data_IF_146885314248
#
_entry.id   IF_146885314248
#
_cell.length_a   1.000
_cell.length_b   1.000
_cell.length_c   1.000
_cell.angle_alpha   90.00
_cell.angle_beta   90.00
_cell.angle_gamma   90.00
#
_symmetry.space_group_name_H-M   'P 1'
#
loop_
_entity.id
_entity.type
_entity.pdbx_description
1 polymer ?
#
# COMPACT_ATOMS: atom_id res chain seq x y z
N UNK A 1 -15.67 -11.89 21.84
CA UNK A 1 -14.45 -11.46 21.85
C UNK A 1 -13.75 -11.13 20.52
N UNK A 2 -13.95 -10.07 20.08
CA UNK A 2 -13.08 -9.66 18.75
C UNK A 2 -11.65 -10.26 19.07
N UNK A 3 -10.97 -10.28 17.53
CA UNK A 3 -9.65 -10.95 17.25
C UNK A 3 -9.17 -10.58 16.35
N UNK A 4 -7.87 -9.92 16.66
CA UNK A 4 -7.01 -9.31 15.80
C UNK A 4 -6.77 -9.68 14.44
N UNK A 5 -7.29 -8.68 13.01
CA UNK A 5 -6.54 -9.22 11.74
C UNK A 5 -5.43 -9.77 11.79
N UNK A 6 -5.49 -10.51 10.22
CA UNK A 6 -4.18 -11.39 10.14
C UNK A 6 -3.13 -10.00 9.80
N UNK A 7 -3.29 -9.29 8.99
CA UNK A 7 -2.56 -8.08 8.92
C UNK A 7 -2.28 -7.52 10.45
N UNK A 8 -2.77 -7.53 11.57
CA UNK A 8 -2.44 -6.92 12.44
C UNK A 8 -1.38 -7.58 13.26
N UNK A 9 -1.78 -8.49 13.06
CA UNK A 9 -0.48 -9.59 13.73
C UNK A 9 0.42 -9.91 12.64
N UNK A 10 0.41 -9.66 11.50
CA UNK A 10 1.62 -9.77 11.34
C UNK A 10 2.37 -8.59 11.02
N UNK A 11 1.71 -6.96 11.12
CA UNK A 11 2.15 -5.69 11.80
C UNK A 11 2.73 -5.42 13.13
N UNK A 12 1.94 -6.73 13.84
CA UNK A 12 2.59 -6.49 15.21
C UNK A 12 4.40 -8.03 15.40
N UNK A 13 4.11 -8.74 14.88
CA UNK A 13 5.17 -9.77 14.73
C UNK A 13 6.44 -8.97 14.08
N UNK A 14 6.06 -8.30 12.91
CA UNK A 14 7.15 -7.25 12.31
C UNK A 14 7.52 -6.48 13.29
N UNK A 15 7.37 -5.78 13.96
CA UNK A 15 7.97 -4.65 15.24
C UNK A 15 8.57 -5.25 16.16
N UNK A 16 7.81 -6.27 16.86
CA UNK A 16 8.47 -6.79 18.14
C UNK A 16 9.55 -7.64 17.16
N UNK A 17 9.61 -8.25 16.39
CA UNK A 17 10.98 -9.83 15.84
C UNK A 17 10.24 -10.51 16.88
N UNK A 18 11.36 -11.53 15.98
CA UNK A 18 11.06 -13.18 16.72
C UNK A 18 12.40 -13.49 17.41
N UNK A 19 12.61 -13.89 18.38
CA UNK A 19 13.60 -14.55 19.65
C UNK A 19 12.77 -15.92 20.19
N UNK A 20 13.59 -17.02 19.32
CA UNK A 20 13.28 -18.42 19.80
C UNK A 20 14.38 -18.78 20.75
N UNK A 21 14.89 -18.31 21.34
CA UNK A 21 15.94 -18.44 22.62
C UNK A 21 15.53 -17.04 23.92
N UNK A 22 15.14 -17.80 24.60
CA UNK A 22 15.23 -16.99 25.56
C UNK A 22 16.34 -15.83 25.88
N UNK A 23 16.44 -14.40 26.27
CA UNK A 23 17.46 -13.59 26.34
C UNK A 23 16.95 -12.76 27.55
N UNK A 24 17.77 -12.05 28.36
CA UNK A 24 17.72 -10.94 28.76
C UNK A 24 17.64 -9.34 27.90
N UNK A 25 16.13 -8.75 28.21
CA UNK A 25 16.45 -7.52 27.90
C UNK A 25 16.96 -6.37 28.30
N UNK A 26 16.86 -5.46 28.37
CA UNK A 26 17.67 -3.62 29.07
C UNK A 26 17.12 -3.48 30.27
N UNK A 27 16.02 -4.12 30.88
CA UNK A 27 15.73 -4.39 32.16
C UNK A 27 15.93 -6.00 32.76
N UNK A 28 17.10 -6.14 31.80
CA UNK A 28 17.51 -7.76 32.76
C UNK A 28 16.08 -8.91 32.70
N UNK A 29 15.10 -8.99 32.57
CA UNK A 29 13.98 -9.81 32.93
C UNK A 29 14.39 -10.58 31.74
N UNK A 30 13.58 -11.87 31.65
CA UNK A 30 13.95 -12.77 31.26
C UNK A 30 12.86 -12.71 29.46
N UNK A 31 12.97 -12.64 28.64
CA UNK A 31 12.11 -12.71 27.19
C UNK A 31 12.05 -13.78 26.22
N UNK A 32 11.02 -13.98 25.51
CA UNK A 32 11.78 -15.03 24.30
C UNK A 32 9.74 -14.57 23.42
N UNK A 33 9.92 -15.21 22.30
CA UNK A 33 9.65 -15.24 21.19
C UNK A 33 8.96 -13.48 20.44
N UNK A 34 8.04 -13.06 20.37
CA UNK A 34 7.37 -11.68 20.25
C UNK A 34 7.47 -10.60 21.45
N UNK A 35 8.48 -10.55 22.24
CA UNK A 35 8.06 -10.10 23.55
C UNK A 35 7.39 -10.63 24.97
N UNK A 36 7.33 -11.92 25.29
CA UNK A 36 6.69 -12.44 25.97
C UNK A 36 7.44 -12.45 27.39
N UNK A 37 7.28 -12.24 28.45
CA UNK A 37 7.90 -12.42 29.75
C UNK A 37 6.49 -13.02 30.76
N UNK A 38 7.59 -13.52 31.95
CA UNK A 38 6.86 -14.50 32.60
C UNK A 38 5.84 -13.51 33.54
N UNK A 39 5.54 -12.09 33.67
CA UNK A 39 4.72 -11.22 34.17
C UNK A 39 3.34 -11.30 33.28
N UNK A 40 3.84 -11.59 32.07
CA UNK A 40 2.59 -11.94 30.96
C UNK A 40 1.33 -13.10 31.03
N UNK A 41 2.63 -13.89 31.98
CA UNK A 41 1.45 -15.51 32.68
C UNK A 41 2.64 -16.61 31.99
N UNK A 42 1.49 -17.44 31.47
CA UNK A 42 2.27 -19.26 31.23
C UNK A 42 2.47 -18.41 29.96
N UNK A 43 3.82 -19.24 29.30
CA UNK A 43 5.12 -19.97 30.28
C UNK A 43 5.61 -18.87 30.94
N UNK A 44 6.51 -19.51 32.00
CA UNK A 44 7.23 -18.86 32.52
C UNK A 44 9.06 -18.75 31.98
N UNK A 45 9.26 -17.65 31.48
CA UNK A 45 10.70 -17.33 30.68
C UNK A 45 11.29 -17.89 31.99
N UNK A 46 11.98 -18.94 31.21
CA UNK A 46 13.47 -19.15 32.08
C UNK A 46 15.05 -19.29 30.85
N UNK A 47 15.89 -18.96 31.97
CA UNK A 47 17.45 -19.19 31.13
C UNK A 47 17.31 -20.39 30.24
N UNK A 48 17.76 -20.43 29.34
CA UNK A 48 18.42 -22.04 28.46
C UNK A 48 16.68 -22.15 27.42
N UNK A 49 15.77 -21.63 27.49
CA UNK A 49 14.39 -21.93 26.70
C UNK A 49 14.42 -21.43 25.73
N UNK A 50 13.74 -22.58 24.85
CA UNK A 50 13.91 -22.65 23.23
C UNK A 50 12.50 -22.63 23.12
N UNK A 51 11.63 -22.47 22.34
CA UNK A 51 10.20 -22.36 21.11
C UNK A 51 10.44 -22.66 20.30
N UNK A 52 9.47 -23.27 19.02
CA UNK A 52 9.05 -22.68 17.60
C UNK A 52 8.32 -21.74 17.30
N UNK A 53 8.60 -21.44 15.78
CA UNK A 53 8.31 -20.31 15.78
C UNK A 53 6.64 -20.38 15.52
N UNK A 54 5.81 -21.44 15.55
CA UNK A 54 4.67 -21.82 15.99
C UNK A 54 3.91 -21.91 17.87
N UNK A 55 5.19 -22.07 18.12
CA UNK A 55 5.18 -21.84 19.78
C UNK A 55 4.87 -20.08 19.73
N UNK A 56 5.92 -19.45 19.30
CA UNK A 56 6.03 -18.43 19.84
C UNK A 56 4.70 -17.31 19.42
N UNK A 57 4.10 -17.92 17.88
CA UNK A 57 3.23 -17.42 17.72
C UNK A 57 1.70 -17.57 18.37
N UNK A 58 1.53 -18.90 19.14
CA UNK A 58 0.66 -18.97 19.80
C UNK A 58 0.57 -18.44 21.72
N UNK A 59 1.90 -18.34 21.64
CA UNK A 59 2.17 -17.08 23.02
C UNK A 59 1.87 -15.93 22.75
N UNK A 60 2.32 -15.38 21.50
CA UNK A 60 1.91 -14.05 21.11
C UNK A 60 0.07 -13.51 21.09
N UNK A 61 -0.65 -14.81 20.46
CA UNK A 61 -2.02 -15.10 20.85
C UNK A 61 -2.80 -15.26 21.99
N UNK A 62 -1.68 -15.65 22.85
CA UNK A 62 -2.48 -15.74 23.98
C UNK A 62 -2.10 -14.29 24.71
N UNK A 63 -1.29 -13.86 24.97
CA UNK A 63 -0.61 -12.06 24.93
C UNK A 63 -1.54 -11.17 24.86
N UNK A 64 -1.81 -11.21 23.23
CA UNK A 64 -2.80 -10.35 22.69
C UNK A 64 -4.03 -10.10 23.47
N UNK A 65 -5.14 -11.13 23.65
CA UNK A 65 -6.04 -11.16 24.63
C UNK A 65 -6.47 -10.53 25.69
N UNK A 66 -5.38 -10.39 26.31
CA UNK A 66 -5.28 -8.79 27.30
C UNK A 66 -5.87 -7.99 26.40
N UNK A 67 -5.36 -7.23 25.35
CA UNK A 67 -4.59 -6.03 25.01
C UNK A 67 -6.22 -5.71 24.11
N UNK A 68 -6.47 -6.85 22.78
CA UNK A 68 -7.79 -7.29 22.57
C UNK A 68 -9.14 -6.74 23.70
N UNK A 69 -9.21 -7.35 24.82
CA UNK A 69 -10.04 -7.28 25.76
C UNK A 69 -10.31 -5.86 26.15
N UNK A 70 -9.15 -5.04 26.58
CA UNK A 70 -8.88 -4.00 26.60
C UNK A 70 -9.56 -2.75 25.50
N UNK A 71 -8.99 -2.65 24.51
CA UNK A 71 -9.29 -2.49 23.33
C UNK A 71 -10.57 -2.28 22.98
N UNK A 72 -11.34 -3.21 23.12
CA UNK A 72 -12.73 -3.43 22.73
C UNK A 72 -13.30 -2.93 24.31
N UNK A 73 -13.04 -2.71 25.34
CA UNK A 73 -13.73 -2.54 26.15
C UNK A 73 -13.88 -0.74 26.59
N UNK A 74 -12.98 -0.50 25.99
CA UNK A 74 -12.35 1.17 26.10
C UNK A 74 -12.61 1.83 25.34
N UNK A 75 -12.93 1.23 23.94
CA UNK A 75 -13.57 1.98 23.04
C UNK A 75 -15.03 1.92 22.95
N UNK A 76 -15.60 3.23 22.71
CA UNK A 76 -16.89 3.29 22.45
C UNK A 76 -17.72 3.29 21.30
N UNK A 77 -16.89 3.28 20.04
CA UNK A 77 -17.50 4.25 19.26
C UNK A 77 -17.24 2.71 18.10
N UNK A 78 -17.71 2.27 17.09
CA UNK A 78 -17.76 1.64 16.16
C UNK A 78 -16.27 1.12 15.48
N UNK A 79 -15.36 -0.18 15.24
CA UNK A 79 -14.81 -0.03 14.29
C UNK A 79 -14.65 -0.87 13.27
N UNK A 80 -13.66 -0.59 12.13
CA UNK A 80 -13.18 -2.01 11.39
C UNK A 80 -12.07 -2.77 12.15
N UNK A 81 -12.30 -3.73 11.52
CA UNK A 81 -11.23 -4.92 11.62
C UNK A 81 -9.80 -4.57 11.87
N UNK A 82 -8.93 -3.55 10.69
CA UNK A 82 -7.91 -2.54 10.40
C UNK A 82 -7.96 -1.96 11.68
N UNK A 83 -8.44 -1.15 11.95
CA UNK A 83 -8.99 -0.13 12.94
C UNK A 83 -8.56 -0.48 14.33
N UNK A 84 -9.27 -1.66 14.82
CA UNK A 84 -9.10 -2.59 15.84
C UNK A 84 -7.57 -2.84 15.81
N UNK A 85 -7.46 -3.88 14.82
CA UNK A 85 -6.04 -4.40 15.00
C UNK A 85 -4.66 -3.47 14.85
N UNK A 86 -5.08 -1.96 14.67
CA UNK A 86 -3.93 -1.15 14.79
C UNK A 86 -3.97 -0.49 16.43
N UNK A 87 -5.31 -0.23 16.90
CA UNK A 87 -5.41 -0.25 18.36
C UNK A 87 -4.56 -1.04 19.37
N UNK A 88 -5.12 -2.34 18.88
CA UNK A 88 -3.76 -3.57 19.62
C UNK A 88 -2.79 -3.55 18.98
N UNK A 89 -2.13 -3.25 18.68
CA UNK A 89 -0.80 -2.84 18.36
C UNK A 89 -0.74 -2.14 18.66
N UNK A 90 -1.01 -0.88 18.92
CA UNK A 90 -0.25 0.25 19.35
C UNK A 90 -0.66 0.28 20.90
N UNK A 91 -1.47 -0.65 21.79
CA UNK A 91 -1.93 -0.70 23.12
C UNK A 91 -0.85 -2.03 23.51
N UNK A 92 -0.66 -2.80 22.75
CA UNK A 92 0.37 -3.98 22.68
C UNK A 92 1.94 -2.68 23.27
N UNK A 93 1.92 -2.17 22.64
CA UNK A 93 3.40 -1.31 22.46
C UNK A 93 3.18 -0.33 24.14
N UNK A 94 2.47 0.07 23.85
CA UNK A 94 2.43 1.32 24.74
C UNK A 94 1.93 0.99 26.42
N UNK A 95 1.17 -0.65 26.83
CA UNK A 95 0.54 -1.12 27.46
C UNK A 95 -0.64 -0.51 27.82
N UNK A 96 -1.64 -1.10 28.54
CA UNK A 96 -2.81 -1.16 29.15
C UNK A 96 -3.19 0.30 29.16
N UNK A 97 -2.55 0.60 30.14
CA UNK A 97 -2.76 1.49 31.34
C UNK A 97 -2.68 3.18 30.46
N UNK A 98 -1.33 3.37 29.78
CA UNK A 98 -1.33 4.08 28.58
C UNK A 98 -1.76 4.54 27.74
N UNK A 99 -2.21 3.34 27.07
CA UNK A 99 -3.68 3.10 25.93
C UNK A 99 -5.40 3.76 26.46
N UNK A 100 -5.53 3.83 27.93
CA UNK A 100 -6.81 4.14 28.45
C UNK A 100 -6.69 5.12 28.91
N UNK A 101 -5.56 5.96 28.72
CA UNK A 101 -5.79 7.33 29.60
C UNK A 101 -5.01 8.05 28.52
N UNK A 102 -4.77 8.16 27.11
CA UNK A 102 -4.25 8.54 26.17
C UNK A 102 -5.34 9.14 25.48
N UNK A 103 -4.95 10.58 24.87
CA UNK A 103 -5.78 11.59 24.49
C UNK A 103 -6.65 10.83 22.36
N UNK A 104 -5.51 10.13 22.61
CA UNK A 104 -5.80 9.15 21.51
C UNK A 104 -7.38 9.00 21.41
N UNK A 105 -7.39 7.76 22.91
CA UNK A 105 -8.54 7.32 22.89
C UNK A 105 -9.92 8.15 23.19
N UNK A 106 -9.66 9.49 23.90
CA UNK A 106 -10.45 10.55 23.98
C UNK A 106 -11.15 11.07 23.40
N UNK A 107 -10.20 11.51 21.86
CA UNK A 107 -10.92 11.90 20.98
C UNK A 107 -11.35 10.93 19.89
N UNK A 108 -11.14 9.57 19.91
CA UNK A 108 -11.61 8.56 19.25
C UNK A 108 -13.11 8.35 19.55
N UNK A 109 -12.97 8.20 21.18
CA UNK A 109 -14.44 7.83 22.02
C UNK A 109 -15.56 9.40 21.61
N UNK A 110 -15.18 10.39 20.93
CA UNK A 110 -15.98 11.59 20.56
C UNK A 110 -16.38 11.50 19.17
N UNK A 111 -15.97 10.44 18.50
CA UNK A 111 -16.07 9.80 16.43
C UNK A 111 -14.96 11.13 16.12
N UNK A 112 -13.89 11.19 16.56
CA UNK A 112 -12.83 12.36 15.84
C UNK A 112 -11.69 10.92 15.31
N UNK A 113 -12.47 9.84 14.51
CA UNK A 113 -11.69 8.97 13.73
C UNK A 113 -10.09 9.61 12.91
N UNK A 114 -10.16 10.63 12.66
CA UNK A 114 -9.50 11.37 11.66
C UNK A 114 -7.84 12.20 12.91
N UNK A 115 -8.03 11.94 13.81
CA UNK A 115 -7.19 13.05 15.05
C UNK A 115 -6.81 11.20 14.95
N UNK A 116 -6.86 10.08 14.48
CA UNK A 116 -6.16 8.88 15.31
C UNK A 116 -4.97 8.69 15.24
N UNK A 117 -4.37 9.02 13.46
CA UNK A 117 -3.48 8.86 12.52
C UNK A 117 -1.93 9.99 13.13
N UNK A 118 -2.86 11.37 13.72
CA UNK A 118 -1.92 12.35 13.88
C UNK A 118 -1.41 11.58 15.68
N UNK A 119 -2.08 11.48 16.43
CA UNK A 119 -1.91 11.25 17.96
C UNK A 119 -1.41 9.78 17.81
N UNK A 120 -1.55 9.40 16.91
CA UNK A 120 -0.36 7.40 17.51
C UNK A 120 0.89 8.49 17.41
N UNK A 121 1.30 9.39 16.01
CA UNK A 121 2.58 10.10 15.97
C UNK A 121 2.78 10.71 17.14
N UNK A 122 2.48 11.21 17.92
CA UNK A 122 2.63 12.20 19.29
C UNK A 122 3.85 10.37 20.79
N UNK A 123 3.22 9.29 19.89
CA UNK A 123 4.01 8.43 20.93
C UNK A 123 4.76 7.77 20.34
N UNK A 124 5.96 8.45 20.06
CA UNK A 124 7.41 8.57 19.26
C UNK A 124 8.82 8.52 20.31
N UNK A 125 8.50 9.07 21.66
CA UNK A 125 9.52 9.44 22.49
C UNK A 125 9.83 8.57 23.45
N UNK A 126 11.17 7.99 23.94
CA UNK A 126 11.55 7.39 25.33
C UNK A 126 12.09 8.58 26.42
N UNK A 127 12.28 8.88 27.53
CA UNK A 127 13.06 9.45 27.71
C UNK A 127 13.36 11.15 27.28
N UNK A 128 12.20 11.41 26.73
CA UNK A 128 12.03 12.71 26.27
C UNK A 128 13.06 12.98 24.56
N UNK A 129 13.48 11.89 24.38
CA UNK A 129 14.33 11.61 22.88
C UNK A 129 13.27 11.05 22.08
N UNK A 130 13.07 11.82 20.61
CA UNK A 130 12.36 10.87 19.75
C UNK A 130 13.15 9.92 19.35
N UNK A 131 12.69 8.88 18.88
CA UNK A 131 12.97 7.68 18.87
C UNK A 131 12.71 7.80 16.95
N UNK A 132 13.26 6.99 15.90
CA UNK A 132 13.13 7.11 14.24
C UNK A 132 11.83 5.61 14.68
N UNK A 133 12.37 4.81 15.37
CA UNK A 133 11.43 3.45 15.21
C UNK A 133 10.56 3.46 15.58
N UNK A 134 9.93 4.16 17.11
CA UNK A 134 8.59 4.23 17.20
C UNK A 134 8.08 5.64 15.75
N UNK A 135 8.41 6.02 15.75
CA UNK A 135 7.76 6.82 14.72
C UNK A 135 7.74 6.09 13.42
N UNK A 136 8.40 5.27 12.81
CA UNK A 136 7.98 4.24 12.02
C UNK A 136 6.82 3.37 12.17
N UNK A 137 6.98 2.89 13.57
CA UNK A 137 5.73 1.89 13.64
C UNK A 137 4.33 2.58 13.59
N UNK A 138 4.33 3.68 14.36
CA UNK A 138 3.21 4.72 14.83
C UNK A 138 2.81 5.10 13.40
N UNK A 139 3.54 5.01 12.01
CA UNK A 139 3.05 5.35 10.85
C UNK A 139 2.69 3.90 10.06
N UNK A 140 3.18 2.80 10.36
CA UNK A 140 2.77 1.61 9.97
C UNK A 140 1.40 1.43 10.49
N UNK A 141 0.92 1.92 12.16
CA UNK A 141 -0.43 1.37 12.84
C UNK A 141 -1.19 2.49 11.91
N UNK A 142 -0.51 3.70 12.05
CA UNK A 142 -1.26 4.63 11.15
C UNK A 142 -2.39 4.31 9.79
N UNK A 143 -1.18 3.67 9.14
CA UNK A 143 -1.57 3.11 7.27
C UNK A 143 -1.88 1.91 7.60
N UNK A 144 -2.61 1.04 8.48
CA UNK A 144 -3.39 -0.21 9.28
C UNK A 144 -4.86 0.54 8.95
N UNK A 145 -4.57 1.35 10.10
CA UNK A 145 -5.64 1.81 10.37
C UNK A 145 -6.56 2.63 9.23
N UNK A 146 -5.73 3.47 8.06
CA UNK A 146 -6.43 3.72 7.33
C UNK A 146 -7.20 2.89 6.14
N UNK A 147 -6.53 1.49 6.13
CA UNK A 147 -6.65 0.44 5.07
C UNK A 147 -8.09 0.34 6.11
N UNK A 148 -8.41 0.16 6.83
CA UNK A 148 -9.76 0.10 7.73
C UNK A 148 -10.57 1.00 6.66
N UNK A 149 -10.20 2.29 7.16
CA UNK A 149 -11.37 2.97 6.75
C UNK A 149 -11.57 3.15 4.83
N UNK A 150 -11.69 1.92 4.50
CA UNK A 150 -12.09 1.64 3.11
C UNK A 150 -13.12 2.80 2.48
N UNK A 151 -12.53 3.97 1.93
CA UNK A 151 -13.45 4.55 0.48
C UNK A 151 -13.78 3.52 -0.25
N UNK A 152 -14.83 2.91 -0.31
CA UNK A 152 -15.33 2.36 -1.59
C UNK A 152 -14.67 3.41 -2.54
N UNK A 153 -13.37 3.18 -3.41
CA UNK A 153 -13.61 3.92 -4.27
C UNK A 153 -14.49 4.29 -5.35
N UNK A 154 -15.04 5.64 -5.09
CA UNK A 154 -15.73 6.29 -6.15
C UNK A 154 -14.93 6.14 -7.45
N UNK A 155 -14.95 5.28 -8.10
CA UNK A 155 -14.74 5.08 -9.45
C UNK A 155 -15.62 6.05 -9.97
N UNK A 156 -15.33 7.57 -9.84
CA UNK A 156 -16.42 8.27 -11.22
C UNK A 156 -15.95 7.61 -12.45
N UNK A 157 -16.68 6.63 -12.99
CA UNK A 157 -16.24 6.76 -14.45
C UNK A 157 -15.98 7.90 -15.07
N UNK A 158 -14.76 8.30 -15.61
CA UNK A 158 -14.38 8.76 -16.20
C UNK A 158 -15.69 8.70 -17.21
N UNK A 159 -16.45 9.68 -17.58
CA UNK A 159 -17.11 9.98 -18.68
C UNK A 159 -16.05 10.41 -19.48
N UNK A 160 -15.11 9.41 -20.11
CA UNK A 160 -14.63 9.62 -21.34
C UNK A 160 -16.05 9.93 -22.51
N UNK A 161 -16.21 11.36 -22.13
CA UNK A 161 -16.92 11.94 -23.39
C UNK A 161 -16.49 11.33 -24.73
N UNK A 162 -16.71 10.40 -25.27
CA UNK A 162 -17.00 9.22 -25.98
C UNK A 162 -16.27 10.28 -27.38
N UNK A 163 -15.61 10.13 -27.89
CA UNK A 163 -15.13 10.98 -29.21
C UNK A 163 -16.20 10.32 -29.88
N UNK A 164 -17.18 11.07 -30.15
CA UNK A 164 -18.48 11.03 -30.76
C UNK A 164 -17.61 12.51 -31.41
N UNK A 165 -17.04 12.90 -32.02
CA UNK A 165 -15.98 13.52 -33.17
C UNK A 165 -16.27 12.71 -34.12
N UNK A 166 -17.94 12.05 -34.86
CA UNK A 166 -17.40 12.61 -36.42
C UNK A 166 -16.49 13.27 -36.83
N UNK A 167 -15.67 12.46 -37.48
CA UNK A 167 -14.38 13.53 -38.23
C UNK A 167 -15.66 13.49 -39.47
N UNK A 168 -16.60 14.76 -39.51
CA UNK A 168 -16.68 15.24 -41.01
C UNK A 168 -15.54 15.19 -41.99
N UNK A 169 -15.81 14.29 -43.39
CA UNK A 169 -14.70 14.00 -43.92
C UNK A 169 -14.39 15.12 -44.66
N UNK A 170 -14.72 16.75 -43.90
CA UNK A 170 -13.95 18.05 -44.88
C UNK A 170 -12.76 18.31 -44.15
N UNK A 171 -12.18 17.43 -43.14
CA UNK A 171 -10.87 17.77 -42.32
C UNK A 171 -9.63 16.92 -43.42
N UNK A 172 -10.14 16.21 -44.08
CA UNK A 172 -9.18 15.69 -45.94
C UNK A 172 -8.56 16.21 -46.75
N UNK A 173 -10.05 17.06 -46.95
CA UNK A 173 -10.17 18.22 -47.83
C UNK A 173 -8.31 18.40 -48.29
N UNK A 174 -7.42 19.03 -47.27
CA UNK A 174 -5.97 19.93 -47.57
C UNK A 174 -5.06 18.49 -48.13
N UNK A 175 -5.29 17.94 -47.19
CA UNK A 175 -4.54 16.61 -47.97
C UNK A 175 -4.41 15.80 -49.12
N UNK A 176 -5.24 15.62 -49.54
CA UNK A 176 -5.62 15.42 -50.65
C UNK A 176 -5.55 16.49 -52.00
N UNK A 177 -5.52 17.79 -51.60
CA UNK A 177 -5.35 19.05 -52.21
C UNK A 177 -3.71 19.00 -52.31
N UNK A 178 -3.07 18.39 -51.60
CA UNK A 178 -1.21 18.43 -51.96
C UNK A 178 -1.04 17.40 -52.67
N UNK A 179 -1.22 16.35 -52.73
CA UNK A 179 -1.07 15.70 -54.15
C UNK A 179 -1.54 16.08 -55.72
N UNK A 180 -2.53 16.78 -55.63
CA UNK A 180 -3.39 17.51 -57.07
C UNK A 180 -1.78 18.26 -57.71
N UNK A 181 -0.63 18.63 -56.62
CA UNK A 181 0.09 19.47 -56.93
C UNK A 181 1.52 18.37 -57.89
N UNK A 182 1.46 16.86 -58.23
CA UNK A 182 2.09 16.17 -58.82
C UNK A 182 1.36 15.43 -59.89
N UNK A 183 -0.10 16.07 -60.16
CA UNK A 183 -0.51 15.42 -61.11
C UNK A 183 0.32 16.09 -62.50
N UNK A 184 1.14 17.15 -62.39
CA UNK A 184 1.47 17.96 -63.59
C UNK A 184 2.72 17.46 -64.28
N UNK A 185 3.24 16.21 -63.46
CA UNK A 185 4.55 15.83 -63.41
C UNK A 185 4.26 14.31 -64.18
N UNK A 186 3.22 13.65 -64.12
CA UNK A 186 3.03 12.51 -64.54
C UNK A 186 2.02 12.60 -65.86
N UNK A 187 2.21 13.48 -67.00
CA UNK A 187 1.30 13.48 -68.50
C UNK A 187 2.38 13.32 -69.08
N UNK A 188 3.10 11.90 -69.22
CA UNK A 188 3.49 11.44 -70.50
C UNK A 188 3.98 9.92 -70.40
N UNK A 189 3.67 9.11 -71.49
CA UNK A 189 3.46 7.57 -71.63
C UNK A 189 5.12 7.79 -72.21
N UNK A 190 6.26 7.88 -71.29
CA UNK A 190 7.46 7.61 -71.68
C UNK A 190 8.30 6.86 -70.78
N UNK A 191 9.65 6.05 -71.55
CA UNK A 191 10.09 5.23 -70.26
C UNK A 191 10.83 5.45 -68.93
N UNK A 192 10.96 6.99 -68.90
CA UNK A 192 11.90 7.37 -67.84
C UNK A 192 10.33 7.86 -66.82
N UNK A 193 9.18 8.34 -67.38
CA UNK A 193 8.15 8.36 -66.13
C UNK A 193 7.77 7.05 -65.52
N UNK A 194 7.90 5.88 -66.38
CA UNK A 194 7.62 4.56 -65.43
C UNK A 194 8.75 3.92 -64.65
N UNK A 195 10.35 4.87 -64.83
CA UNK A 195 11.14 4.43 -63.95
C UNK A 195 11.02 5.45 -62.60
N UNK A 196 10.63 6.42 -63.02
CA UNK A 196 10.10 7.58 -61.38
C UNK A 196 8.48 7.01 -60.64
N UNK A 197 7.99 6.45 -61.33
CA UNK A 197 6.65 5.76 -61.03
C UNK A 197 7.24 4.48 -59.84
N UNK A 198 7.76 3.70 -60.52
CA UNK A 198 8.77 2.69 -59.68
C UNK A 198 9.38 2.70 -58.50
N UNK A 199 10.34 3.97 -59.13
CA UNK A 199 10.49 4.81 -57.19
C UNK A 199 10.37 4.99 -56.78
N UNK A 200 9.02 5.86 -56.82
CA UNK A 200 8.12 6.10 -56.02
C UNK A 200 7.07 5.00 -55.11
N UNK A 201 6.63 4.23 -56.02
CA UNK A 201 6.04 3.03 -55.02
C UNK A 201 6.89 2.00 -54.27
N UNK A 202 8.23 1.95 -54.99
CA UNK A 202 9.49 1.47 -53.85
C UNK A 202 9.74 2.09 -52.46
N UNK A 203 9.72 3.31 -52.48
CA UNK A 203 9.61 4.51 -51.20
C UNK A 203 8.53 4.10 -50.50
N UNK A 204 7.82 3.87 -50.97
CA UNK A 204 6.05 4.01 -50.38
C UNK A 204 5.85 2.55 -49.40
N UNK A 205 6.13 1.48 -50.19
CA UNK A 205 6.91 0.43 -49.57
C UNK A 205 7.64 0.23 -48.64
N UNK A 206 8.79 0.93 -48.62
CA UNK A 206 10.17 0.70 -47.61
C UNK A 206 9.08 1.70 -46.50
N UNK A 207 8.60 2.41 -46.61
CA UNK A 207 7.89 3.17 -45.18
C UNK A 207 7.53 2.73 -44.82
N UNK A 208 6.49 1.83 -45.36
CA UNK A 208 5.06 1.03 -44.53
C UNK A 208 5.92 -0.09 -43.56
N UNK A 209 7.10 -0.28 -44.36
CA UNK A 209 7.95 -1.81 -43.86
C UNK A 209 8.65 -1.59 -42.69
N UNK A 210 9.37 -0.22 -42.98
CA UNK A 210 9.59 0.91 -41.57
C UNK A 210 8.94 1.36 -40.22
N UNK A 211 7.65 1.79 -40.75
CA UNK A 211 6.56 1.90 -39.72
C UNK A 211 6.06 0.76 -39.30
N UNK A 212 5.92 -0.57 -39.93
CA UNK A 212 5.52 -2.01 -39.49
C UNK A 212 6.43 -2.43 -38.18
N UNK A 213 7.84 -2.51 -38.77
CA UNK A 213 9.00 -2.48 -37.76
C UNK A 213 8.99 -1.86 -36.82
N UNK A 214 9.06 -0.46 -36.26
CA UNK A 214 9.13 0.27 -35.44
C UNK A 214 7.79 -0.30 -34.58
N UNK A 215 6.42 -0.23 -35.21
CA UNK A 215 5.63 -0.99 -33.88
C UNK A 215 5.40 -2.09 -33.67
N UNK A 216 6.46 -3.29 -34.00
CA UNK A 216 6.67 -4.34 -32.96
C UNK A 216 7.94 -4.14 -32.09
N UNK A 217 8.73 -3.33 -32.40
CA UNK A 217 9.91 -2.83 -31.79
C UNK A 217 9.25 -1.84 -30.54
N UNK A 218 8.02 -1.34 -30.02
CA UNK A 218 7.28 -1.05 -29.42
C UNK A 218 6.11 -1.85 -28.50
N UNK A 219 6.33 -2.97 -28.64
CA UNK A 219 5.38 -3.97 -28.68
C UNK A 219 6.12 -5.18 -27.59
N UNK A 220 7.45 -5.13 -27.43
CA UNK A 220 8.11 -5.84 -26.80
C UNK A 220 8.75 -5.10 -25.49
#
# INVERSE_FOLDING_TARGET
MRTISKEGLALIKQWEGLRLQAYKDLACVWTIGYGHTSEAGRPFVRKGMRITQEQAEAILREDLKQFEKTVEEAVMVSLTDEQFAALVSFCYNVGTKAFCNSTLLKKLNKGDYEAVPEELQKWNRVGGKRLQGLANRRAAEAGLWAKGAYIASNYQRVETKGATGSLKAEILAPIIGSFSGLGGLVAGNGPVQWALAGIMVLAACAGIVFVAKRFREQRL
#
